data_IF_691511888014
#
_entry.id   IF_691511888014
#
_cell.length_a   1.000
_cell.length_b   1.000
_cell.length_c   1.000
_cell.angle_alpha   90.00
_cell.angle_beta   90.00
_cell.angle_gamma   90.00
#
_symmetry.space_group_name_H-M   'P 1'
#
loop_
_entity.id
_entity.type
_entity.pdbx_description
1 polymer ?
#
# COMPACT_ATOMS: atom_id res chain seq x y z
N UNK A 1 -66.42 41.72 1.47
CA UNK A 1 -65.81 42.04 0.34
C UNK A 1 -64.87 43.20 0.31
N UNK A 2 -63.41 42.74 0.93
CA UNK A 2 -62.63 43.92 0.29
C UNK A 2 -61.06 43.66 0.87
N UNK A 3 -60.36 43.63 -0.31
CA UNK A 3 -59.07 43.05 0.06
C UNK A 3 -58.15 44.01 -0.17
N UNK A 4 -56.86 44.40 0.69
CA UNK A 4 -56.41 45.53 0.42
C UNK A 4 -54.64 45.16 1.33
N UNK A 5 -54.23 44.54 -0.19
CA UNK A 5 -52.39 44.68 -0.66
C UNK A 5 -51.49 45.15 0.90
N UNK A 6 -50.89 44.07 1.10
CA UNK A 6 -49.61 44.25 2.21
C UNK A 6 -48.65 44.73 0.98
N UNK A 7 -47.67 45.34 1.20
CA UNK A 7 -47.03 45.92 0.35
C UNK A 7 -45.35 45.45 0.74
N UNK A 8 -44.68 45.28 0.24
CA UNK A 8 -43.61 44.54 0.00
C UNK A 8 -42.60 45.37 0.65
N UNK A 9 -41.65 44.23 1.74
CA UNK A 9 -40.32 45.36 2.23
C UNK A 9 -38.77 45.46 1.06
N UNK A 10 -38.80 46.69 1.23
CA UNK A 10 -37.95 47.29 -0.04
C UNK A 10 -36.59 46.60 0.43
N UNK A 11 -35.39 45.51 0.02
CA UNK A 11 -34.84 45.47 0.27
C UNK A 11 -33.61 46.51 -0.33
N UNK A 12 -33.40 47.40 0.58
CA UNK A 12 -32.20 48.14 0.30
C UNK A 12 -30.79 47.50 -0.36
N UNK A 13 -30.59 47.98 -1.77
CA UNK A 13 -29.58 47.33 -2.32
C UNK A 13 -28.13 48.07 -1.55
N UNK A 14 -27.01 47.33 -0.94
CA UNK A 14 -25.88 47.85 -0.58
C UNK A 14 -25.09 47.82 -2.04
N UNK A 15 -24.66 49.37 -2.57
CA UNK A 15 -23.55 49.63 -3.49
C UNK A 15 -22.68 48.66 -3.40
N UNK A 16 -22.75 48.00 -4.46
CA UNK A 16 -21.25 46.87 -4.81
C UNK A 16 -20.32 47.99 -5.28
N UNK A 17 -19.09 48.41 -4.32
CA UNK A 17 -18.06 48.96 -5.17
C UNK A 17 -17.47 48.37 -6.36
N UNK A 18 -17.79 48.40 -7.69
CA UNK A 18 -17.01 47.36 -8.52
C UNK A 18 -15.52 48.11 -8.81
N UNK A 19 -14.49 46.67 -8.28
CA UNK A 19 -13.69 46.64 -8.42
C UNK A 19 -13.05 46.94 -10.24
N UNK A 20 -12.20 47.69 -10.48
CA UNK A 20 -11.81 47.69 -11.69
C UNK A 20 -10.51 47.19 -11.91
N UNK A 21 -10.09 46.75 -12.81
CA UNK A 21 -8.68 46.15 -13.70
C UNK A 21 -7.79 47.09 -13.42
N UNK A 22 -6.36 47.63 -12.92
CA UNK A 22 -5.54 48.57 -13.18
C UNK A 22 -4.78 47.80 -14.67
N UNK A 23 -5.14 47.39 -15.87
CA UNK A 23 -4.20 46.72 -16.27
C UNK A 23 -5.58 47.08 -17.82
N UNK A 24 -6.99 47.19 -17.54
CA UNK A 24 -7.56 46.70 -18.43
C UNK A 24 -9.17 47.55 -18.27
N UNK A 25 -8.67 48.79 -17.40
CA UNK A 25 -9.77 49.78 -16.93
C UNK A 25 -11.73 49.23 -16.58
N UNK A 26 -11.98 47.98 -17.02
CA UNK A 26 -12.65 46.86 -17.10
C UNK A 26 -13.13 46.77 -15.97
N UNK A 27 -14.64 46.33 -15.24
CA UNK A 27 -15.19 45.72 -14.35
C UNK A 27 -14.67 44.75 -13.81
N UNK A 28 -14.00 43.67 -12.91
CA UNK A 28 -13.41 42.59 -12.78
C UNK A 28 -14.83 41.54 -12.60
N UNK A 29 -14.93 40.65 -13.92
CA UNK A 29 -16.08 40.11 -13.81
C UNK A 29 -15.48 38.95 -12.60
N UNK A 30 -16.39 38.83 -11.03
CA UNK A 30 -15.56 37.87 -10.18
C UNK A 30 -16.22 36.52 -10.59
N UNK A 31 -17.21 36.37 -11.68
CA UNK A 31 -17.58 34.99 -12.11
C UNK A 31 -16.37 34.27 -13.16
N UNK A 32 -15.66 35.26 -13.78
CA UNK A 32 -14.31 34.45 -14.36
C UNK A 32 -12.87 34.70 -13.34
N UNK A 33 -13.15 34.78 -12.22
CA UNK A 33 -11.92 34.76 -11.62
C UNK A 33 -11.54 33.57 -11.60
N UNK A 34 -10.26 33.04 -11.66
CA UNK A 34 -9.44 31.85 -11.15
C UNK A 34 -9.71 31.47 -10.30
N UNK A 35 -10.42 30.78 -9.84
CA UNK A 35 -10.55 29.89 -8.00
C UNK A 35 -9.05 30.00 -7.57
N UNK A 36 -9.07 30.37 -6.23
CA UNK A 36 -7.67 30.25 -5.38
C UNK A 36 -7.86 28.47 -5.31
N UNK A 37 -7.15 28.17 -5.60
CA UNK A 37 -6.94 26.44 -5.70
C UNK A 37 -6.77 26.18 -3.59
N UNK A 38 -7.87 26.01 -2.78
CA UNK A 38 -7.95 25.71 -1.68
C UNK A 38 -6.65 25.29 -1.31
N UNK A 39 -5.72 25.02 -0.03
CA UNK A 39 -5.10 24.36 0.65
C UNK A 39 -5.77 22.69 0.65
N UNK A 40 -5.30 21.89 0.13
CA UNK A 40 -5.85 20.85 0.35
C UNK A 40 -6.50 20.27 1.75
N UNK A 41 -7.65 19.86 1.74
CA UNK A 41 -8.43 19.45 2.96
C UNK A 41 -7.39 18.08 4.01
N UNK A 42 -6.30 18.49 4.48
CA UNK A 42 -5.86 17.63 5.25
C UNK A 42 -6.44 16.64 6.15
N UNK A 43 -6.65 17.73 6.80
CA UNK A 43 -7.16 16.72 8.45
C UNK A 43 -8.46 15.91 7.75
N UNK A 44 -9.06 15.64 7.05
CA UNK A 44 -9.99 14.60 7.03
C UNK A 44 -9.34 13.04 6.28
N UNK A 45 -7.88 13.28 6.25
CA UNK A 45 -7.25 12.16 6.08
C UNK A 45 -7.23 11.09 6.99
N UNK A 46 -7.53 9.36 6.39
CA UNK A 46 -8.10 8.29 7.94
C UNK A 46 -6.40 8.32 8.19
N UNK A 47 -5.25 8.71 7.88
CA UNK A 47 -3.71 8.71 8.23
C UNK A 47 -3.13 9.79 8.77
N UNK A 48 -3.76 10.78 8.62
CA UNK A 48 -3.25 11.90 9.50
C UNK A 48 -3.27 12.40 10.94
N UNK A 49 -2.70 12.49 12.18
CA UNK A 49 -2.81 12.66 13.36
C UNK A 49 -3.49 11.77 14.07
N UNK A 50 -4.43 11.95 14.63
CA UNK A 50 -4.96 10.67 15.36
C UNK A 50 -6.18 10.09 15.08
N UNK A 51 -6.48 10.35 13.89
CA UNK A 51 -7.85 10.80 13.21
C UNK A 51 -7.65 9.14 12.78
N UNK A 52 -6.41 8.11 12.96
CA UNK A 52 -6.20 6.81 12.28
C UNK A 52 -6.21 5.76 13.44
N UNK A 53 -6.42 6.22 14.48
CA UNK A 53 -6.72 6.33 15.90
C UNK A 53 -7.91 5.95 16.64
N UNK A 54 -8.56 4.49 15.87
CA UNK A 54 -9.85 4.22 16.58
C UNK A 54 -9.04 3.00 18.15
N UNK A 55 -9.14 3.72 19.11
CA UNK A 55 -9.31 3.25 20.26
C UNK A 55 -10.07 3.48 21.54
N UNK A 56 -10.65 2.33 22.09
CA UNK A 56 -11.56 2.30 23.15
C UNK A 56 -11.08 2.03 24.05
N UNK A 57 -11.59 2.82 25.52
CA UNK A 57 -11.13 2.62 26.50
C UNK A 57 -10.78 1.20 27.14
N UNK A 58 -9.66 -0.12 27.26
CA UNK A 58 -9.70 -1.09 28.27
C UNK A 58 -9.15 -1.82 26.49
N UNK A 59 -9.32 -1.48 25.71
CA UNK A 59 -8.37 -1.88 24.22
C UNK A 59 -7.03 -2.56 24.58
N UNK A 60 -6.20 -2.04 25.11
CA UNK A 60 -4.81 -2.28 25.42
C UNK A 60 -5.35 -3.67 26.69
N UNK A 61 -5.75 -3.55 27.96
CA UNK A 61 -6.19 -4.44 28.72
C UNK A 61 -6.81 -5.79 28.21
N UNK A 62 -7.66 -5.56 27.13
CA UNK A 62 -8.03 -6.73 26.29
C UNK A 62 -7.29 -6.95 25.57
N UNK A 63 -6.07 -6.87 24.68
CA UNK A 63 -4.89 -7.35 23.50
C UNK A 63 -4.02 -8.05 24.85
N UNK A 64 -3.56 -7.23 26.05
CA UNK A 64 -2.83 -7.55 26.82
C UNK A 64 -2.95 -9.53 26.99
N UNK A 65 -4.48 -9.25 27.69
CA UNK A 65 -5.14 -10.60 28.24
C UNK A 65 -4.97 -11.27 27.45
N UNK A 66 -5.30 -11.67 25.82
CA UNK A 66 -5.36 -12.36 25.08
C UNK A 66 -3.69 -12.69 24.76
N UNK A 67 -3.02 -12.01 24.21
CA UNK A 67 -1.58 -12.10 24.31
C UNK A 67 -1.24 -13.26 25.66
N UNK A 68 -1.00 -13.00 27.08
CA UNK A 68 -1.01 -13.18 28.14
C UNK A 68 -1.89 -14.98 27.90
N UNK A 69 -2.78 -15.00 27.52
CA UNK A 69 -3.20 -16.58 27.31
C UNK A 69 -2.70 -17.43 26.51
N UNK A 70 -2.44 -16.48 25.15
CA UNK A 70 -1.14 -17.35 24.41
C UNK A 70 0.44 -17.84 24.94
N UNK A 71 0.76 -16.69 26.06
CA UNK A 71 2.01 -17.15 26.42
C UNK A 71 2.29 -18.14 27.46
N UNK A 72 0.62 -18.12 28.30
CA UNK A 72 0.70 -19.30 28.66
C UNK A 72 0.30 -21.00 28.76
N UNK A 73 -0.10 -20.78 27.27
CA UNK A 73 -0.44 -22.39 26.74
C UNK A 73 0.36 -23.21 26.94
N UNK A 74 -0.06 -24.36 27.39
CA UNK A 74 0.95 -25.28 27.60
C UNK A 74 1.63 -25.61 26.53
N UNK A 75 3.04 -26.54 25.86
CA UNK A 75 3.21 -27.51 25.03
C UNK A 75 2.19 -28.33 24.82
N UNK A 76 1.84 -28.65 23.26
CA UNK A 76 1.56 -29.77 23.05
C UNK A 76 2.39 -30.50 22.23
N UNK A 77 1.77 -31.76 22.01
CA UNK A 77 2.60 -32.57 21.16
C UNK A 77 2.39 -32.61 20.09
N UNK A 78 3.03 -32.10 18.97
CA UNK A 78 2.98 -31.91 17.80
C UNK A 78 3.14 -32.79 16.67
N UNK A 79 3.25 -34.26 17.44
CA UNK A 79 2.85 -35.78 16.10
C UNK A 79 1.49 -35.97 16.43
N UNK A 80 0.51 -35.50 17.42
CA UNK A 80 -0.71 -35.74 17.86
C UNK A 80 -1.92 -34.77 17.07
N UNK A 81 -2.83 -35.52 15.65
CA UNK A 81 -3.44 -34.37 15.20
C UNK A 81 -4.61 -34.18 16.18
N UNK A 82 -5.25 -34.64 17.41
CA UNK A 82 -6.06 -34.29 18.02
C UNK A 82 -5.87 -33.31 19.08
N UNK A 83 -4.66 -33.03 19.33
CA UNK A 83 -4.06 -32.21 20.12
C UNK A 83 -3.74 -31.03 19.66
N UNK A 84 -3.20 -31.12 18.42
CA UNK A 84 -3.04 -30.04 17.16
C UNK A 84 -4.45 -29.40 16.80
N UNK A 85 -5.71 -30.15 16.72
CA UNK A 85 -6.88 -29.33 16.51
C UNK A 85 -7.13 -28.90 17.74
N UNK A 86 -7.56 -29.80 18.71
CA UNK A 86 -7.97 -29.29 19.51
C UNK A 86 -7.52 -27.43 20.05
N UNK A 87 -5.94 -27.84 20.37
CA UNK A 87 -4.81 -26.22 20.67
C UNK A 87 -5.48 -25.19 19.50
N UNK A 88 -5.69 -25.48 17.87
CA UNK A 88 -6.09 -24.41 17.37
C UNK A 88 -7.72 -24.08 17.27
N UNK A 89 -8.54 -24.77 17.95
CA UNK A 89 -10.11 -24.62 18.30
C UNK A 89 -9.95 -24.30 19.55
N UNK A 90 -9.61 -23.69 20.19
CA UNK A 90 -8.97 -23.25 21.71
C UNK A 90 -8.38 -21.70 21.34
N UNK A 91 -7.80 -21.31 20.58
CA UNK A 91 -6.76 -20.33 19.90
C UNK A 91 -8.39 -19.38 19.29
N UNK A 92 -8.73 -19.79 18.35
CA UNK A 92 -9.80 -19.54 17.69
C UNK A 92 -10.80 -19.13 18.26
N UNK A 93 -11.04 -19.91 19.56
CA UNK A 93 -12.50 -19.74 20.58
C UNK A 93 -11.86 -18.39 21.73
N UNK A 94 -10.52 -18.46 22.15
CA UNK A 94 -9.55 -17.28 22.29
C UNK A 94 -10.44 -15.87 21.70
N UNK A 95 -9.58 -15.73 20.35
CA UNK A 95 -9.57 -14.68 19.74
C UNK A 95 -11.12 -14.35 19.44
N UNK A 96 -12.26 -15.13 19.58
CA UNK A 96 -13.52 -15.16 19.74
C UNK A 96 -14.34 -14.67 20.88
N UNK A 97 -13.41 -14.88 21.66
CA UNK A 97 -14.56 -14.75 23.07
C UNK A 97 -14.26 -13.23 23.04
N UNK A 98 -13.06 -13.17 22.94
CA UNK A 98 -12.46 -11.37 23.36
C UNK A 98 -12.89 -10.29 21.72
N UNK A 99 -14.01 -10.94 20.71
CA UNK A 99 -14.07 -10.22 19.41
C UNK A 99 -12.80 -9.46 19.08
N UNK A 100 -11.63 -10.19 18.80
CA UNK A 100 -10.65 -10.02 18.41
C UNK A 100 -10.75 -10.59 16.92
N UNK A 101 -9.57 -9.85 16.03
CA UNK A 101 -8.87 -10.25 14.77
C UNK A 101 -8.00 -11.69 15.08
N UNK A 102 -8.23 -12.71 15.03
CA UNK A 102 -6.90 -13.52 15.04
C UNK A 102 -5.90 -13.58 13.88
N UNK A 103 -4.76 -13.55 14.19
CA UNK A 103 -3.42 -13.63 13.60
C UNK A 103 -2.66 -14.51 13.37
N UNK A 104 -1.83 -14.97 12.56
CA UNK A 104 -0.74 -15.50 12.09
C UNK A 104 0.25 -15.92 12.79
N UNK A 105 0.39 -14.71 13.70
CA UNK A 105 1.73 -14.96 14.82
C UNK A 105 0.96 -15.22 15.94
N UNK A 106 0.02 -15.14 16.27
CA UNK A 106 -1.25 -15.65 17.48
C UNK A 106 -1.00 -16.81 17.51
N UNK A 107 -1.22 -17.51 16.25
CA UNK A 107 -1.11 -19.01 15.98
C UNK A 107 -0.10 -19.76 15.75
N UNK A 108 0.95 -18.81 15.75
CA UNK A 108 2.48 -19.82 15.93
C UNK A 108 2.89 -20.33 17.17
N UNK A 109 2.50 -18.79 17.69
CA UNK A 109 2.71 -18.82 19.46
C UNK A 109 1.90 -19.97 20.18
N UNK A 110 0.83 -20.17 20.25
CA UNK A 110 -0.36 -21.00 20.02
C UNK A 110 0.40 -22.46 19.58
N UNK A 111 1.10 -22.77 18.76
CA UNK A 111 1.78 -23.66 18.49
C UNK A 111 3.46 -24.13 19.44
N UNK A 112 3.32 -23.77 19.98
CA UNK A 112 4.80 -24.22 20.93
C UNK A 112 5.51 -23.19 20.36
N UNK A 113 5.17 -22.13 20.35
CA UNK A 113 5.86 -20.57 20.37
C UNK A 113 6.57 -20.81 18.55
N UNK A 114 6.44 -21.31 17.64
CA UNK A 114 7.45 -21.48 16.75
C UNK A 114 7.44 -20.29 15.71
N UNK A 115 8.06 -20.15 14.84
CA UNK A 115 8.36 -19.26 13.74
C UNK A 115 7.04 -18.78 12.58
N UNK A 116 6.45 -17.69 12.51
CA UNK A 116 5.59 -17.20 11.30
C UNK A 116 6.10 -18.15 10.33
N UNK A 117 7.55 -18.25 9.83
CA UNK A 117 8.23 -18.86 8.79
C UNK A 117 7.50 -20.13 8.66
N UNK A 118 7.93 -20.56 9.57
CA UNK A 118 8.24 -21.84 9.79
C UNK A 118 6.43 -21.93 9.48
N UNK A 119 5.85 -21.71 9.98
CA UNK A 119 4.35 -22.56 10.02
C UNK A 119 3.90 -21.61 8.57
N UNK A 120 4.02 -20.80 7.85
CA UNK A 120 4.01 -20.62 6.67
C UNK A 120 4.67 -21.77 5.83
N UNK A 121 5.70 -21.92 5.84
CA UNK A 121 6.41 -23.43 5.43
C UNK A 121 5.66 -24.75 5.30
N UNK A 122 4.76 -24.86 6.42
CA UNK A 122 4.11 -26.40 6.91
C UNK A 122 2.82 -25.87 5.61
N UNK A 123 2.31 -24.81 5.83
CA UNK A 123 1.14 -24.74 5.31
C UNK A 123 1.20 -25.11 3.32
N UNK A 124 2.26 -23.83 3.02
CA UNK A 124 2.50 -23.97 1.91
C UNK A 124 3.04 -25.59 1.11
N UNK A 125 3.62 -26.00 1.92
CA UNK A 125 4.60 -27.62 2.10
C UNK A 125 6.04 -26.92 0.95
N UNK A 126 6.66 -25.90 1.73
CA UNK A 126 7.96 -25.30 1.55
C UNK A 126 8.84 -26.27 2.51
N UNK A 127 10.21 -26.28 2.09
CA UNK A 127 11.41 -26.64 3.03
C UNK A 127 11.36 -25.58 4.42
N UNK A 128 10.78 -26.32 6.11
CA UNK A 128 10.87 -25.55 6.88
C UNK A 128 12.40 -25.08 7.12
N UNK A 129 12.94 -24.27 6.53
CA UNK A 129 14.14 -23.45 6.80
C UNK A 129 15.33 -24.89 7.38
N UNK A 130 16.56 -23.99 7.88
CA UNK A 130 17.59 -24.64 8.82
C UNK A 130 17.60 -25.22 9.63
N UNK A 131 16.56 -25.91 10.18
CA UNK A 131 16.21 -27.46 10.76
C UNK A 131 16.35 -28.43 10.54
N UNK A 132 16.04 -28.70 8.59
CA UNK A 132 16.44 -30.14 8.42
C UNK A 132 14.92 -30.95 8.72
N UNK A 133 15.23 -32.22 8.72
CA UNK A 133 14.17 -33.20 8.84
C UNK A 133 13.78 -32.60 10.21
N UNK A 134 13.75 -32.69 11.28
CA UNK A 134 13.47 -32.05 12.54
C UNK A 134 12.24 -31.78 12.64
N UNK A 135 11.59 -31.08 11.59
CA UNK A 135 10.48 -29.87 11.17
C UNK A 135 9.57 -31.04 10.21
N UNK A 136 9.46 -32.42 9.83
CA UNK A 136 8.84 -32.76 9.70
C UNK A 136 7.54 -33.31 10.49
N UNK A 137 6.43 -32.42 10.74
CA UNK A 137 5.34 -33.05 11.40
C UNK A 137 4.83 -34.37 10.63
N UNK A 138 4.10 -35.16 11.12
CA UNK A 138 3.04 -35.89 10.59
C UNK A 138 2.31 -35.74 9.14
N UNK A 139 1.70 -36.22 8.49
CA UNK A 139 0.97 -35.59 7.13
C UNK A 139 -0.33 -34.86 7.24
N UNK A 140 -1.14 -35.70 8.48
CA UNK A 140 -2.32 -34.96 8.76
C UNK A 140 -1.90 -33.89 10.01
N UNK A 141 -1.34 -33.61 10.80
CA UNK A 141 -0.95 -32.88 11.32
C UNK A 141 -0.87 -31.52 10.52
N UNK A 142 0.43 -31.51 9.55
CA UNK A 142 0.36 -30.59 8.55
C UNK A 142 -0.98 -30.35 8.01
N UNK A 143 -1.40 -30.75 7.34
CA UNK A 143 -2.87 -30.91 6.76
C UNK A 143 -3.95 -30.10 7.89
N UNK A 144 -3.98 -30.19 9.06
CA UNK A 144 -4.76 -29.61 10.13
C UNK A 144 -4.49 -27.90 10.06
N UNK A 145 -3.07 -28.12 10.00
CA UNK A 145 -2.21 -26.48 10.44
C UNK A 145 -2.56 -25.60 8.96
N UNK A 146 -2.23 -26.26 8.05
CA UNK A 146 -3.30 -26.18 6.59
C UNK A 146 -4.38 -25.29 6.35
N UNK A 147 -5.11 -26.11 6.88
CA UNK A 147 -6.32 -25.61 6.92
C UNK A 147 -6.21 -24.77 7.96
N UNK A 148 -6.22 -24.30 8.74
CA UNK A 148 -6.50 -23.51 9.55
C UNK A 148 -5.59 -22.31 9.47
N UNK A 149 -4.50 -22.02 8.68
CA UNK A 149 -3.76 -21.38 8.29
C UNK A 149 -4.39 -20.45 6.97
N UNK A 150 -4.95 -21.38 6.06
CA UNK A 150 -6.56 -20.82 4.94
C UNK A 150 -7.33 -20.32 5.58
N UNK A 151 -7.81 -20.90 6.91
CA UNK A 151 -8.84 -20.01 7.90
C UNK A 151 -8.20 -18.49 7.76
N UNK A 152 -7.58 -18.02 8.28
CA UNK A 152 -7.10 -17.62 8.98
C UNK A 152 -6.92 -16.04 7.50
N UNK A 153 -6.48 -16.37 6.13
CA UNK A 153 -6.42 -15.89 4.99
C UNK A 153 -7.74 -15.43 4.48
N UNK A 154 -8.76 -16.38 4.82
CA UNK A 154 -10.01 -16.55 4.12
C UNK A 154 -10.73 -15.13 5.18
N UNK A 155 -10.60 -15.53 6.53
CA UNK A 155 -10.90 -14.01 7.63
C UNK A 155 -10.22 -12.91 6.88
N UNK A 156 -9.02 -12.64 6.45
CA UNK A 156 -8.65 -11.59 6.42
C UNK A 156 -9.00 -10.93 5.00
N UNK A 157 -9.48 -12.04 3.97
CA UNK A 157 -10.06 -11.41 2.65
C UNK A 157 -11.27 -10.80 3.51
N UNK A 158 -12.25 -11.40 4.10
CA UNK A 158 -14.00 -10.80 4.61
C UNK A 158 -13.41 -9.60 5.36
N UNK A 159 -12.44 -9.51 6.41
CA UNK A 159 -12.54 -8.19 7.04
C UNK A 159 -12.11 -6.83 5.83
N UNK A 160 -10.86 -7.28 4.92
CA UNK A 160 -10.47 -6.99 3.69
C UNK A 160 -12.44 -6.00 2.96
N UNK A 161 -12.80 -7.13 2.55
CA UNK A 161 -14.14 -6.92 1.68
C UNK A 161 -15.18 -6.30 2.59
N UNK A 162 -15.48 -6.51 3.74
CA UNK A 162 -16.25 -5.85 4.79
C UNK A 162 -15.51 -4.45 5.29
N UNK A 163 -14.34 -4.25 4.54
CA UNK A 163 -14.06 -2.37 5.40
C UNK A 163 -13.41 -2.63 6.46
N UNK A 164 -13.76 -3.33 7.19
CA UNK A 164 -12.92 -3.59 8.91
C UNK A 164 -11.83 -3.86 9.09
N UNK A 165 -10.83 -3.76 7.99
CA UNK A 165 -9.41 -3.46 8.23
C UNK A 165 -9.24 -2.75 7.40
N UNK A 166 -7.91 -1.54 8.04
CA UNK A 166 -7.24 -0.19 6.82
C UNK A 166 -6.65 -1.16 6.06
N UNK A 167 -6.84 -0.36 4.12
CA UNK A 167 -6.85 -1.43 3.19
C UNK A 167 -5.07 -1.77 3.08
N UNK A 168 -4.38 -0.51 3.81
CA UNK A 168 -3.22 -0.52 3.81
C UNK A 168 -2.31 -1.32 4.66
N UNK A 169 -2.66 -1.46 5.97
CA UNK A 169 -2.38 -2.95 7.06
C UNK A 169 -2.88 -4.07 6.22
N UNK A 170 -3.79 -4.25 5.57
CA UNK A 170 -4.45 -5.38 4.96
C UNK A 170 -3.63 -6.03 4.00
N UNK A 171 -3.01 -4.85 2.57
CA UNK A 171 -2.24 -5.31 2.27
C UNK A 171 -0.82 -5.64 2.39
N UNK A 172 -0.44 -5.13 3.98
CA UNK A 172 0.76 -5.18 4.59
C UNK A 172 0.66 -6.71 4.89
N UNK A 173 -0.39 -7.12 5.90
CA UNK A 173 -0.96 -8.24 6.20
C UNK A 173 -0.85 -9.21 4.95
N UNK A 174 -1.38 -9.21 3.64
CA UNK A 174 -1.18 -9.98 2.72
C UNK A 174 0.35 -10.61 2.07
N UNK A 175 0.86 -9.70 1.68
CA UNK A 175 2.28 -9.47 1.49
C UNK A 175 2.97 -10.46 2.68
N UNK A 176 2.92 -10.27 3.58
CA UNK A 176 4.22 -10.82 4.77
C UNK A 176 3.28 -12.24 5.25
N UNK A 177 2.27 -12.34 5.28
CA UNK A 177 1.61 -13.51 5.96
C UNK A 177 1.55 -14.31 4.55
N UNK A 178 0.49 -13.91 3.35
CA UNK A 178 -0.05 -14.90 2.26
C UNK A 178 0.84 -14.59 1.38
N UNK A 179 1.81 -14.22 1.03
CA UNK A 179 2.59 -14.15 0.06
C UNK A 179 2.01 -13.60 -1.33
N UNK A 180 0.80 -12.69 -0.99
CA UNK A 180 0.38 -11.80 -2.15
C UNK A 180 1.68 -10.68 -2.60
N UNK A 181 1.37 -10.37 -3.99
CA UNK A 181 2.30 -9.46 -4.67
C UNK A 181 1.52 -8.34 -4.95
N UNK A 182 2.46 -6.93 -5.39
CA UNK A 182 1.90 -5.89 -6.54
C UNK A 182 2.61 -6.46 -7.39
N UNK A 183 1.73 -7.08 -8.77
CA UNK A 183 2.90 -7.10 -10.07
C UNK A 183 2.32 -5.33 -11.09
N UNK A 184 3.19 -4.32 -11.59
CA UNK A 184 3.65 -4.07 -11.96
C UNK A 184 3.95 -4.46 -13.38
N UNK A 185 3.13 -4.55 -14.76
CA UNK A 185 3.42 -4.43 -15.70
C UNK A 185 3.99 -3.02 -16.37
N UNK A 186 5.14 -3.21 -16.58
CA UNK A 186 5.53 -1.99 -17.48
C UNK A 186 5.71 -2.54 -18.79
N UNK A 187 4.90 -1.79 -19.87
CA UNK A 187 5.40 -2.12 -21.36
C UNK A 187 6.24 -1.63 -21.86
N UNK A 188 7.53 -1.40 -22.36
CA UNK A 188 8.24 -1.35 -22.44
C UNK A 188 8.20 -0.85 -24.58
N UNK A 189 7.30 -0.29 -25.13
CA UNK A 189 7.73 -0.01 -26.36
C UNK A 189 9.08 0.55 -26.94
N UNK A 190 9.29 -0.53 -27.63
CA UNK A 190 11.02 -0.17 -27.80
C UNK A 190 10.62 0.40 -29.05
N UNK A 191 10.96 1.89 -29.16
CA UNK A 191 11.24 2.96 -30.38
C UNK A 191 12.29 2.10 -31.37
N UNK A 192 11.75 1.27 -31.52
CA UNK A 192 12.54 1.03 -32.75
C UNK A 192 12.38 1.78 -33.49
N UNK A 193 13.22 2.94 -33.78
CA UNK A 193 13.66 3.14 -35.16
C UNK A 193 14.44 2.41 -36.16
N UNK A 194 13.49 1.94 -36.85
CA UNK A 194 14.10 1.14 -38.00
C UNK A 194 15.07 1.73 -38.47
N UNK A 195 15.91 1.19 -38.98
CA UNK A 195 17.32 1.64 -39.12
C UNK A 195 16.45 1.66 -41.05
N UNK A 196 15.35 1.67 -41.29
CA UNK A 196 15.15 1.46 -42.99
C UNK A 196 14.53 3.04 -43.28
N UNK A 197 14.45 3.73 -41.72
CA UNK A 197 13.72 4.94 -42.32
C UNK A 197 14.79 6.25 -42.77
N UNK A 198 16.43 5.67 -42.74
CA UNK A 198 17.51 6.36 -42.69
C UNK A 198 18.11 6.48 -44.85
N UNK A 199 17.34 7.25 -45.40
CA UNK A 199 18.13 7.63 -46.77
C UNK A 199 19.62 6.96 -46.71
N UNK A 200 20.23 6.11 -47.34
CA UNK A 200 21.66 6.11 -48.01
C UNK A 200 22.07 7.68 -47.46
N UNK A 201 21.85 8.53 -47.98
CA UNK A 201 22.57 9.96 -47.82
C UNK A 201 22.36 10.60 -46.63
N UNK A 202 21.06 10.53 -45.85
CA UNK A 202 21.37 10.71 -44.20
C UNK A 202 22.49 9.92 -43.09
N UNK A 203 22.43 8.78 -43.82
CA UNK A 203 23.41 7.62 -43.11
C UNK A 203 25.10 8.29 -42.94
N UNK A 204 25.26 8.78 -44.73
CA UNK A 204 26.32 9.64 -45.29
C UNK A 204 26.66 11.01 -44.06
N UNK A 205 25.54 11.69 -43.70
CA UNK A 205 25.80 12.99 -43.57
C UNK A 205 26.14 12.68 -42.20
N UNK A 206 25.62 11.43 -41.24
CA UNK A 206 25.77 11.50 -40.15
C UNK A 206 27.49 11.13 -40.04
N UNK A 207 28.02 9.92 -40.73
CA UNK A 207 29.35 9.49 -40.70
C UNK A 207 30.40 10.66 -41.46
N UNK A 208 29.87 12.05 -41.97
CA UNK A 208 30.64 13.13 -42.19
C UNK A 208 30.91 13.91 -41.48
N UNK A 209 29.87 14.19 -40.52
CA UNK A 209 29.92 14.93 -39.33
C UNK A 209 30.92 14.30 -38.42
N UNK A 210 30.66 13.09 -38.29
CA UNK A 210 31.19 12.68 -36.76
C UNK A 210 32.59 12.44 -37.36
N UNK A 211 33.34 12.00 -38.30
CA UNK A 211 34.43 12.32 -38.83
C UNK A 211 35.25 13.87 -38.90
N UNK A 212 34.11 14.71 -39.46
CA UNK A 212 34.87 15.91 -39.25
C UNK A 212 35.08 16.85 -38.01
N UNK A 213 34.29 16.57 -37.04
CA UNK A 213 34.61 16.44 -35.54
C UNK A 213 35.55 15.73 -34.87
N UNK A 214 35.85 14.38 -34.79
CA UNK A 214 37.05 14.01 -34.69
C UNK A 214 38.28 14.52 -35.38
N UNK A 215 37.94 15.07 -36.39
CA UNK A 215 39.35 15.84 -37.39
C UNK A 215 39.46 17.54 -36.22
N UNK A 216 38.33 17.75 -36.16
CA UNK A 216 38.74 19.03 -35.75
C UNK A 216 38.80 19.60 -33.89
N UNK A 217 38.75 17.89 -33.76
CA UNK A 217 39.45 18.16 -31.90
C UNK A 217 40.77 17.03 -31.66
N UNK A 218 41.44 16.60 -33.02
CA UNK A 218 42.79 16.20 -33.13
C UNK A 218 43.58 17.51 -33.73
N UNK A 219 42.97 18.57 -33.87
CA UNK A 219 43.50 20.02 -34.92
C UNK A 219 44.03 20.67 -33.90
N UNK A 220 43.46 20.88 -32.48
CA UNK A 220 43.53 21.61 -31.45
C UNK A 220 44.56 21.77 -30.88
N UNK A 221 45.58 20.31 -30.36
CA UNK A 221 46.67 20.63 -29.41
C UNK A 221 47.46 20.41 -29.55
N UNK A 222 48.07 21.14 -31.11
CA UNK A 222 49.70 21.03 -31.05
C UNK A 222 50.24 22.37 -31.64
N UNK A 223 50.19 23.34 -31.05
CA UNK A 223 50.83 24.67 -31.50
C UNK A 223 51.22 25.44 -30.05
N UNK A 224 52.21 25.04 -29.71
CA UNK A 224 52.76 26.04 -28.87
C UNK A 224 54.18 25.06 -28.32
N UNK A 225 54.91 24.45 -29.17
CA UNK A 225 56.57 24.77 -28.65
C UNK A 225 58.17 24.41 -29.97
N UNK A 226 57.87 25.87 -30.44
CA UNK A 226 59.86 25.83 -30.61
C UNK A 226 59.68 26.68 -31.44
N UNK A 227 60.46 27.90 -31.39
CA UNK A 227 61.60 28.86 -32.17
C UNK A 227 62.83 29.22 -31.25
N UNK A 228 63.74 28.97 -31.08
CA UNK A 228 65.31 29.25 -30.82
C UNK A 228 65.06 30.54 -29.87
#
# INVERSE_FOLDING_TARGET
MDSKKTVGDKKTVSEETVEISPRTGKPIQKKYAPKKKGRPRGGNSPVIGDNGLNLDAGDNTKYMTVQMALLNMPDIDMDNVEEVQERLNEYFALYAQYDMKPTVAGMAIALNGMSRTTLRAIATGQPTGGAGYKTALPPEVASTIKKAYFLLENLWETYMNSGKVNPVAGIFLGKNNYGYQDKTEYVLTPNQQNDNDYSPDEIRQRYITANQHERLSDSDSDEDSSND
#
